data_IF_863865919523
#
_entry.id   IF_863865919523
#
_cell.length_a   1.000
_cell.length_b   1.000
_cell.length_c   1.000
_cell.angle_alpha   90.00
_cell.angle_beta   90.00
_cell.angle_gamma   90.00
#
_symmetry.space_group_name_H-M   'P 1'
#
loop_
_entity.id
_entity.type
_entity.pdbx_description
1 polymer ?
#
# COMPACT_ATOMS: atom_id res chain seq x y z
N UNK A 1 -24.56 -48.75 14.17
CA UNK A 1 -24.55 -47.15 13.73
C UNK A 1 -23.08 -46.99 13.02
N UNK A 2 -23.20 -46.87 11.68
CA UNK A 2 -22.41 -46.94 10.77
C UNK A 2 -22.12 -45.22 10.73
N UNK A 3 -20.51 -44.95 11.20
CA UNK A 3 -19.76 -43.61 11.36
C UNK A 3 -19.46 -43.68 10.08
N UNK A 4 -19.85 -42.20 9.44
CA UNK A 4 -19.88 -41.50 8.11
C UNK A 4 -17.86 -41.34 8.16
N UNK A 5 -16.99 -41.91 6.97
CA UNK A 5 -15.83 -41.42 6.92
C UNK A 5 -15.65 -40.36 5.94
N UNK A 6 -15.98 -39.00 6.22
CA UNK A 6 -15.62 -38.03 5.53
C UNK A 6 -15.02 -36.79 6.48
N UNK A 7 -13.92 -37.26 7.20
CA UNK A 7 -13.00 -36.06 8.03
C UNK A 7 -11.44 -36.64 7.39
N UNK A 8 -11.99 -35.20 6.14
CA UNK A 8 -10.66 -34.82 5.46
C UNK A 8 -9.69 -34.53 6.93
N UNK A 9 -8.31 -35.20 7.31
CA UNK A 9 -7.59 -34.84 7.79
C UNK A 9 -6.61 -33.58 7.04
N UNK A 10 -6.67 -32.61 7.25
CA UNK A 10 -5.87 -31.66 6.86
C UNK A 10 -4.31 -31.92 7.81
N UNK A 11 -3.50 -32.26 6.79
CA UNK A 11 -1.69 -32.42 7.76
C UNK A 11 -1.44 -30.82 7.76
N UNK A 12 -0.55 -30.88 9.24
CA UNK A 12 0.16 -29.68 9.99
C UNK A 12 1.13 -29.08 8.45
N UNK A 13 1.38 -30.06 7.55
CA UNK A 13 2.30 -29.91 6.34
C UNK A 13 1.58 -29.35 5.81
N UNK A 14 0.32 -29.73 4.84
CA UNK A 14 -0.44 -28.94 4.34
C UNK A 14 -1.19 -27.53 4.43
N UNK A 15 -1.18 -27.42 5.77
CA UNK A 15 -1.70 -26.02 6.12
C UNK A 15 -0.28 -24.83 6.07
N UNK A 16 1.27 -25.61 6.41
CA UNK A 16 2.24 -24.21 6.34
C UNK A 16 2.72 -24.20 5.06
N UNK A 17 2.48 -25.66 4.25
CA UNK A 17 3.18 -25.26 2.68
C UNK A 17 1.84 -24.23 1.91
N UNK A 18 0.49 -24.21 1.76
CA UNK A 18 -0.42 -23.35 0.97
C UNK A 18 0.14 -22.33 1.83
N UNK A 19 0.21 -21.49 3.09
CA UNK A 19 0.30 -20.23 3.68
C UNK A 19 1.63 -19.78 2.86
N UNK A 20 2.83 -21.03 2.51
CA UNK A 20 3.79 -20.27 2.30
C UNK A 20 3.66 -19.85 0.66
N UNK A 21 3.05 -20.83 -0.37
CA UNK A 21 2.72 -20.73 -1.66
C UNK A 21 1.87 -18.90 -1.43
N UNK A 22 0.85 -19.02 -0.78
CA UNK A 22 0.18 -18.06 -0.74
C UNK A 22 0.45 -16.80 -0.16
N UNK A 23 2.03 -16.70 0.65
CA UNK A 23 2.49 -15.47 0.67
C UNK A 23 3.55 -15.18 -0.73
N UNK A 24 4.34 -16.38 -1.14
CA UNK A 24 5.09 -16.14 -2.23
C UNK A 24 4.38 -15.55 -3.39
N UNK A 25 3.21 -15.74 -3.95
CA UNK A 25 2.41 -14.91 -4.81
C UNK A 25 2.08 -13.81 -4.31
N UNK A 26 1.42 -13.40 -3.38
CA UNK A 26 1.69 -11.80 -2.55
C UNK A 26 2.80 -10.92 -2.78
N UNK A 27 4.15 -11.74 -2.23
CA UNK A 27 5.25 -10.82 -2.68
C UNK A 27 5.98 -10.53 -4.54
N UNK A 28 5.06 -11.75 -5.17
CA UNK A 28 5.47 -11.67 -6.50
C UNK A 28 4.01 -11.06 -7.18
N UNK A 29 3.19 -10.77 -6.75
CA UNK A 29 1.86 -9.78 -7.29
C UNK A 29 2.07 -8.60 -6.96
N UNK A 30 2.68 -7.98 -5.46
CA UNK A 30 3.06 -7.02 -5.47
C UNK A 30 4.23 -6.07 -5.83
N UNK A 31 5.02 -6.73 -6.47
CA UNK A 31 6.65 -6.67 -7.15
C UNK A 31 6.14 -6.41 -8.44
N UNK A 32 5.11 -6.98 -9.00
CA UNK A 32 4.61 -6.85 -10.13
C UNK A 32 3.63 -5.33 -10.14
N UNK A 33 2.67 -5.24 -9.19
CA UNK A 33 1.93 -4.00 -8.89
C UNK A 33 3.39 -2.80 -9.08
N UNK A 34 4.22 -2.63 -8.04
CA UNK A 34 5.13 -1.95 -7.75
C UNK A 34 5.92 -1.59 -9.06
N UNK A 35 6.57 -2.31 -9.82
CA UNK A 35 6.72 -1.71 -11.05
C UNK A 35 5.62 -1.69 -11.91
N UNK A 36 4.60 -2.00 -11.88
CA UNK A 36 3.33 -0.98 -13.01
C UNK A 36 3.34 0.46 -12.41
N UNK A 37 3.14 0.78 -11.37
CA UNK A 37 2.85 1.80 -10.40
C UNK A 37 4.34 2.56 -10.85
N UNK A 38 5.45 2.18 -10.70
CA UNK A 38 6.69 3.40 -11.62
C UNK A 38 6.22 3.48 -12.66
N UNK A 39 6.33 2.17 -13.64
CA UNK A 39 6.21 2.81 -15.10
C UNK A 39 5.35 3.77 -14.99
N UNK A 40 4.65 3.99 -14.86
CA UNK A 40 3.39 5.60 -14.95
C UNK A 40 4.46 6.77 -14.26
N UNK A 41 6.04 6.70 -13.62
CA UNK A 41 6.46 7.55 -12.84
C UNK A 41 7.39 8.41 -13.99
N UNK A 42 7.94 9.24 -13.82
CA UNK A 42 8.96 9.24 -15.02
C UNK A 42 10.75 9.17 -13.99
N UNK A 43 11.16 8.45 -15.11
CA UNK A 43 12.50 8.00 -14.40
C UNK A 43 13.03 8.46 -13.55
N UNK A 44 13.31 10.18 -13.74
CA UNK A 44 13.81 11.08 -12.07
C UNK A 44 13.00 10.83 -10.98
N UNK A 45 11.50 11.11 -10.80
CA UNK A 45 10.75 10.87 -10.23
C UNK A 45 10.61 9.28 -9.81
N UNK A 46 10.92 8.71 -10.50
CA UNK A 46 10.98 7.08 -9.86
C UNK A 46 11.94 6.49 -8.73
N UNK A 47 13.22 7.22 -9.50
CA UNK A 47 14.45 7.03 -9.02
C UNK A 47 14.17 7.82 -7.35
N UNK A 48 13.74 9.21 -7.35
CA UNK A 48 13.87 9.89 -6.29
C UNK A 48 12.97 9.18 -5.00
N UNK A 49 11.89 8.39 -5.79
CA UNK A 49 10.90 7.75 -4.75
C UNK A 49 11.51 6.27 -4.24
N UNK A 50 12.70 5.32 -5.01
CA UNK A 50 13.39 4.59 -4.60
C UNK A 50 14.27 4.61 -3.75
N UNK A 51 14.78 6.31 -3.59
CA UNK A 51 15.99 6.92 -2.55
C UNK A 51 15.31 7.12 -1.16
N UNK A 52 13.75 7.00 -1.11
CA UNK A 52 13.49 8.00 -0.42
C UNK A 52 12.30 6.96 0.51
N UNK A 53 11.76 5.86 0.11
CA UNK A 53 11.45 5.18 0.35
C UNK A 53 11.78 3.75 0.77
N UNK A 54 11.38 3.03 1.23
CA UNK A 54 11.64 1.68 1.58
C UNK A 54 9.53 0.97 1.06
N UNK A 55 9.37 0.41 0.02
CA UNK A 55 8.17 -0.67 0.19
C UNK A 55 8.32 -1.89 1.12
N UNK A 56 7.19 -2.05 1.56
CA UNK A 56 7.03 -3.49 2.43
C UNK A 56 5.74 -3.65 2.33
N UNK A 57 5.20 -5.20 1.74
CA UNK A 57 4.56 -5.30 1.44
C UNK A 57 4.24 -6.45 3.04
N UNK A 58 2.84 -6.54 3.04
CA UNK A 58 2.86 -6.64 4.28
C UNK A 58 1.23 -7.61 4.10
N UNK A 59 2.06 -9.45 4.62
CA UNK A 59 0.73 -10.28 5.15
C UNK A 59 0.87 -10.54 6.15
N UNK A 60 -0.02 -10.57 7.13
CA UNK A 60 0.00 -10.36 8.57
C UNK A 60 -1.13 -9.99 9.77
N UNK A 61 -0.68 -10.11 10.94
CA UNK A 61 -1.96 -9.29 11.71
C UNK A 61 -0.89 -8.43 12.67
N UNK A 62 0.37 -8.92 12.40
CA UNK A 62 1.61 -7.77 13.16
C UNK A 62 2.57 -7.53 12.50
N UNK A 63 3.13 -6.47 12.78
CA UNK A 63 4.67 -6.11 12.57
C UNK A 63 5.30 -5.67 13.77
N UNK A 64 6.27 -5.15 13.29
CA UNK A 64 7.47 -4.17 14.21
C UNK A 64 8.68 -4.45 13.27
N UNK A 65 8.93 -3.22 12.92
CA UNK A 65 9.93 -2.64 12.27
C UNK A 65 11.00 -1.86 13.07
N UNK A 66 12.33 -2.20 13.37
CA UNK A 66 13.20 -1.77 14.51
C UNK A 66 13.14 0.11 14.34
N UNK A 67 13.32 0.91 15.06
CA UNK A 67 12.87 2.09 15.28
C UNK A 67 14.16 3.28 14.32
N UNK A 68 15.59 1.78 14.59
CA UNK A 68 16.73 2.41 14.33
C UNK A 68 17.21 1.89 12.36
N UNK A 69 15.89 1.33 11.87
CA UNK A 69 15.65 1.50 10.39
C UNK A 69 15.20 2.85 9.96
N UNK A 70 14.04 3.10 10.86
CA UNK A 70 13.93 4.33 10.35
C UNK A 70 14.72 5.88 10.05
N UNK A 71 15.64 6.23 9.93
CA UNK A 71 16.62 7.13 10.23
C UNK A 71 16.64 7.96 8.77
N UNK A 72 16.50 7.43 7.62
CA UNK A 72 16.57 8.24 6.24
C UNK A 72 15.52 7.72 5.29
N UNK A 73 14.78 7.14 5.66
CA UNK A 73 14.01 6.85 4.87
C UNK A 73 12.25 6.44 5.17
N UNK A 74 11.20 7.05 4.02
CA UNK A 74 9.92 6.71 4.44
C UNK A 74 9.83 5.08 4.17
N UNK A 75 8.89 4.59 5.74
CA UNK A 75 8.54 3.26 5.22
C UNK A 75 7.29 3.48 4.52
N UNK A 76 6.97 2.75 3.30
CA UNK A 76 5.73 2.57 2.95
C UNK A 76 5.04 0.90 2.99
N UNK A 77 3.78 1.08 3.95
CA UNK A 77 3.25 -0.39 4.14
C UNK A 77 2.79 -0.18 2.99
N UNK A 78 2.50 -1.47 2.55
CA UNK A 78 1.25 -1.99 1.55
C UNK A 78 0.19 -3.13 2.33
N UNK A 79 -0.96 -3.36 2.43
CA UNK A 79 -1.72 -4.08 2.94
C UNK A 79 -2.11 -4.80 2.02
N UNK A 80 -1.89 -6.34 2.09
CA UNK A 80 -2.55 -7.05 1.50
C UNK A 80 -3.98 -7.06 0.61
N UNK A 81 -4.65 -6.63 1.58
CA UNK A 81 -6.32 -6.27 0.87
C UNK A 81 -6.41 -4.78 0.34
N UNK A 82 -5.52 -3.84 0.02
CA UNK A 82 -5.18 -2.93 -0.59
C UNK A 82 -4.78 -3.38 -1.96
N UNK A 83 -4.30 -4.74 -2.26
CA UNK A 83 -3.78 -5.32 -3.08
C UNK A 83 -4.76 -6.10 -4.40
N UNK A 84 -6.48 -6.06 -3.68
CA UNK A 84 -6.87 -7.06 -4.58
C UNK A 84 -7.57 -6.43 -5.46
N UNK A 85 -7.77 -5.07 -6.02
CA UNK A 85 -8.02 -4.60 -7.17
C UNK A 85 -6.64 -4.13 -7.72
N UNK A 86 -6.36 -4.48 -8.98
CA UNK A 86 -4.73 -3.94 -9.52
C UNK A 86 -4.96 -2.43 -9.91
N UNK A 87 -5.90 -1.60 -10.27
CA UNK A 87 -6.13 0.03 -10.11
C UNK A 87 -6.37 0.61 -9.30
N UNK A 88 -6.47 0.17 -7.94
CA UNK A 88 -6.39 1.05 -6.71
C UNK A 88 -5.37 0.95 -6.19
N UNK A 89 -4.92 -0.52 -5.93
CA UNK A 89 -3.22 -1.15 -5.79
C UNK A 89 -2.07 0.28 -6.03
N UNK A 90 -2.41 0.49 -7.56
CA UNK A 90 -1.35 1.14 -8.29
C UNK A 90 -1.59 2.92 -7.80
N UNK A 91 -2.30 3.04 -7.46
CA UNK A 91 -2.67 4.49 -6.77
C UNK A 91 -2.45 4.49 -5.59
N UNK A 92 -3.32 3.21 -4.05
CA UNK A 92 -2.00 3.51 -3.18
C UNK A 92 -1.22 3.43 -3.08
N UNK A 93 -0.44 2.61 -4.39
CA UNK A 93 1.38 2.76 -3.89
C UNK A 93 1.99 4.23 -4.33
N UNK A 94 1.31 4.85 -5.41
CA UNK A 94 1.62 5.96 -6.06
C UNK A 94 0.89 7.00 -4.94
N UNK A 95 0.19 6.98 -4.22
CA UNK A 95 -0.06 8.10 -2.86
C UNK A 95 1.08 7.97 -2.02
N UNK A 96 1.29 6.66 -1.65
CA UNK A 96 1.97 6.84 -0.52
C UNK A 96 3.77 6.97 -0.86
N UNK A 97 3.91 6.58 -1.89
CA UNK A 97 4.66 7.13 -2.41
C UNK A 97 5.08 8.47 -3.02
N UNK A 98 3.51 9.23 -2.92
CA UNK A 98 3.83 10.68 -2.99
C UNK A 98 3.97 11.72 -1.56
N UNK A 99 3.82 10.68 -0.77
CA UNK A 99 4.09 11.36 0.30
C UNK A 99 5.81 11.02 0.76
N UNK A 100 5.66 10.09 0.20
CA UNK A 100 7.86 10.52 0.54
C UNK A 100 8.41 11.12 -0.48
N UNK A 101 7.80 11.38 -1.62
CA UNK A 101 8.33 11.74 -2.62
C UNK A 101 8.57 13.73 -1.94
N UNK A 102 7.58 14.16 -1.63
CA UNK A 102 6.94 15.47 -1.22
C UNK A 102 7.97 15.60 0.49
N UNK A 103 8.37 14.62 1.04
CA UNK A 103 8.77 14.49 2.36
C UNK A 103 7.79 15.23 3.31
N UNK A 104 6.33 14.48 3.05
CA UNK A 104 4.82 14.91 3.69
C UNK A 104 5.90 14.04 5.46
N UNK A 105 5.87 14.32 6.64
CA UNK A 105 6.20 13.88 7.31
C UNK A 105 4.97 13.22 8.14
N UNK A 106 4.56 12.03 8.46
CA UNK A 106 3.12 12.00 9.32
C UNK A 106 3.56 12.01 10.82
N UNK A 107 3.72 13.32 11.10
CA UNK A 107 4.03 13.53 12.82
C UNK A 107 2.63 13.94 13.25
N UNK A 108 2.05 13.53 14.50
CA UNK A 108 0.98 13.84 15.69
C UNK A 108 1.27 15.16 15.47
N UNK A 109 1.62 16.35 15.38
CA UNK A 109 1.76 17.89 15.54
C UNK A 109 1.25 18.76 14.81
N UNK A 110 1.09 17.97 13.72
CA UNK A 110 0.58 18.26 12.00
C UNK A 110 -0.54 19.02 12.56
N UNK A 111 -1.18 20.50 12.24
CA UNK A 111 -2.45 20.80 12.13
C UNK A 111 -3.34 20.00 10.92
N UNK A 112 -4.85 19.98 11.47
CA UNK A 112 -5.54 19.50 10.30
C UNK A 112 -5.57 20.32 9.11
N UNK A 113 -5.29 21.46 9.06
CA UNK A 113 -5.27 22.76 7.91
C UNK A 113 -3.97 22.02 7.23
N UNK A 114 -3.05 21.74 7.67
CA UNK A 114 -1.65 21.42 6.96
C UNK A 114 -1.96 20.03 6.41
N UNK A 115 -2.14 19.00 7.36
CA UNK A 115 -2.74 17.64 6.94
C UNK A 115 -3.49 17.56 5.59
N UNK A 116 -4.37 18.59 5.33
CA UNK A 116 -5.16 18.82 4.25
C UNK A 116 -4.63 19.12 2.91
N UNK A 117 -3.72 19.92 3.05
CA UNK A 117 -2.76 20.77 2.21
C UNK A 117 -1.76 19.68 1.91
N UNK A 118 -1.28 18.71 2.59
CA UNK A 118 -0.49 17.87 1.99
C UNK A 118 -0.84 16.63 1.48
N UNK A 119 -2.00 16.34 2.01
CA UNK A 119 -2.69 16.00 1.02
C UNK A 119 -3.47 16.31 -0.56
N UNK A 120 -3.98 17.21 -0.72
CA UNK A 120 -4.29 17.98 -1.40
C UNK A 120 -3.05 17.92 -2.80
N UNK A 121 -1.87 18.57 -2.11
CA UNK A 121 -0.71 18.56 -2.86
C UNK A 121 -0.32 16.75 -3.38
N UNK A 122 -0.22 15.89 -2.06
CA UNK A 122 -0.21 14.43 -2.99
C UNK A 122 -1.44 13.98 -3.86
N UNK A 123 -2.29 14.26 -3.74
CA UNK A 123 -3.44 13.86 -4.79
C UNK A 123 -3.03 14.58 -6.40
N UNK A 124 -2.69 15.96 -6.10
CA UNK A 124 -1.78 16.40 -7.49
C UNK A 124 -1.20 16.01 -8.33
N UNK A 125 -0.66 15.57 -7.40
CA UNK A 125 1.02 14.73 -7.69
C UNK A 125 0.62 13.28 -8.24
N UNK A 126 -0.23 12.84 -7.94
CA UNK A 126 -0.86 11.21 -8.07
C UNK A 126 -1.27 11.37 -9.44
N UNK A 127 -2.47 12.46 -9.44
CA UNK A 127 -2.95 12.96 -10.80
C UNK A 127 -1.94 12.89 -12.19
N UNK A 128 -0.89 13.48 -11.40
CA UNK A 128 0.16 13.79 -12.92
C UNK A 128 0.81 12.93 -12.80
N UNK A 129 0.89 11.88 -12.48
CA UNK A 129 1.86 10.77 -12.42
C UNK A 129 0.74 9.45 -13.56
N UNK A 130 -0.59 9.39 -12.89
CA UNK A 130 -1.48 8.79 -13.60
C UNK A 130 -1.86 9.40 -14.92
N UNK A 131 -2.47 8.26 -15.71
CA UNK A 131 -3.21 9.07 -16.78
C UNK A 131 -4.61 9.15 -16.54
N UNK A 132 -5.37 9.86 -17.71
CA UNK A 132 -6.46 10.27 -17.23
C UNK A 132 -7.44 8.78 -16.97
N UNK A 133 -7.52 7.72 -17.56
CA UNK A 133 -7.76 6.29 -17.54
C UNK A 133 -8.40 6.11 -16.21
N UNK A 134 -7.35 6.40 -14.95
CA UNK A 134 -7.58 6.47 -13.45
C UNK A 134 -8.32 7.08 -13.20
N UNK A 135 -8.98 8.40 -13.47
CA UNK A 135 -9.44 9.23 -12.76
C UNK A 135 -10.53 9.09 -11.66
N UNK A 136 -11.68 7.78 -11.85
CA UNK A 136 -12.49 7.36 -11.13
C UNK A 136 -12.05 6.63 -10.19
N UNK A 137 -10.98 5.65 -10.11
CA UNK A 137 -10.30 5.49 -8.93
C UNK A 137 -9.42 6.14 -8.43
N UNK A 138 -8.89 7.18 -9.29
CA UNK A 138 -8.31 8.53 -7.78
C UNK A 138 -9.27 8.86 -7.19
N UNK A 139 -10.22 9.04 -7.47
CA UNK A 139 -11.97 10.06 -7.16
C UNK A 139 -11.95 9.50 -6.22
N UNK A 140 -12.10 7.80 -6.70
CA UNK A 140 -12.95 6.63 -5.22
C UNK A 140 -11.53 6.86 -4.19
N UNK A 141 -10.39 6.46 -4.46
CA UNK A 141 -9.39 6.43 -3.59
C UNK A 141 -9.04 7.91 -2.53
N UNK A 142 -9.37 8.83 -3.19
CA UNK A 142 -9.60 10.17 -2.27
C UNK A 142 -10.46 10.45 -1.34
N UNK A 143 -11.51 10.04 -1.91
CA UNK A 143 -13.14 9.76 -1.18
C UNK A 143 -12.85 8.95 0.20
N UNK A 144 -11.76 7.78 0.43
CA UNK A 144 -11.25 6.54 1.30
C UNK A 144 -10.44 7.46 2.32
N UNK A 145 -9.66 7.73 1.78
CA UNK A 145 -8.37 8.72 2.70
C UNK A 145 -8.66 10.15 2.61
N UNK A 146 -9.56 10.81 2.45
CA UNK A 146 -9.94 11.78 2.95
C UNK A 146 -11.30 11.82 4.10
N UNK A 147 -11.56 10.28 4.27
CA UNK A 147 -12.51 9.76 5.03
C UNK A 147 -12.12 10.57 6.63
N UNK A 148 -10.89 10.84 6.96
CA UNK A 148 -10.71 11.53 8.42
C UNK A 148 -11.75 12.27 8.71
N UNK A 149 -12.46 13.43 7.57
CA UNK A 149 -13.62 14.04 7.62
C UNK A 149 -14.46 13.13 8.47
N UNK A 150 -14.78 12.11 8.78
CA UNK A 150 -15.48 11.36 9.64
C UNK A 150 -15.78 10.70 10.53
N UNK A 151 -15.26 12.03 11.80
CA UNK A 151 -15.65 11.73 13.25
C UNK A 151 -16.01 12.83 13.83
N UNK A 152 -17.28 13.88 12.92
CA UNK A 152 -18.47 14.82 13.92
C UNK A 152 -19.50 13.87 13.93
N UNK A 153 -20.11 13.16 14.53
CA UNK A 153 -21.92 13.01 15.06
C UNK A 153 -21.48 12.34 17.03
#
# INVERSE_FOLDING_TARGET
MTIDSTSGSYSFDDIYENKLDDCYRFYDDFAGLLARALSYVSYDDADRILESAFFVPYYGDSWHISPSLIQRRSFIIIDAKDLEDADDAIVTILHEAGHAYLQHGTCSKVSTELMRQQEDECWALVRRWLPDSFGGTIDHAERLGSGSQGNQQ
#
